data_IF_784121158621
#
_entry.id   IF_784121158621
#
_cell.length_a   1.000
_cell.length_b   1.000
_cell.length_c   1.000
_cell.angle_alpha   90.00
_cell.angle_beta   90.00
_cell.angle_gamma   90.00
#
_symmetry.space_group_name_H-M   'P 1'
#
loop_
_entity.id
_entity.type
_entity.pdbx_description
1 polymer ?
#
# COMPACT_ATOMS: atom_id res chain seq x y z
N UNK A 1 11.62 15.89 -5.25
CA UNK A 1 11.03 14.12 -5.23
C UNK A 1 9.86 13.96 -4.69
N UNK A 2 8.81 13.73 -5.45
CA UNK A 2 7.92 13.12 -4.60
C UNK A 2 8.35 12.17 -4.05
N UNK A 3 7.56 11.86 -2.32
CA UNK A 3 7.57 10.67 -1.38
C UNK A 3 6.55 9.47 -2.16
N UNK A 4 6.64 8.35 -1.95
CA UNK A 4 5.52 7.39 -2.16
C UNK A 4 5.21 7.02 -0.85
N UNK A 5 5.54 7.66 0.51
CA UNK A 5 5.28 7.42 1.45
C UNK A 5 3.33 7.74 1.55
N UNK A 6 2.27 6.64 1.98
CA UNK A 6 1.08 6.77 2.25
C UNK A 6 0.27 6.81 1.09
N UNK A 7 0.67 6.89 -0.27
CA UNK A 7 0.25 6.30 -1.31
C UNK A 7 -0.24 4.73 -1.63
N UNK A 8 -1.08 4.70 -1.92
CA UNK A 8 -2.11 3.31 -2.14
C UNK A 8 -1.40 2.93 -3.82
N UNK A 9 -1.44 1.55 -3.58
CA UNK A 9 -0.50 1.42 -4.78
C UNK A 9 -1.33 -0.11 -5.26
N UNK A 10 -1.12 -0.77 -6.33
CA UNK A 10 -1.81 -2.22 -6.77
C UNK A 10 -0.45 -3.25 -7.21
N UNK A 11 -0.56 -4.23 -6.22
CA UNK A 11 0.55 -5.09 -6.57
C UNK A 11 0.56 -5.63 -8.13
N UNK A 12 1.56 -5.64 -8.94
CA UNK A 12 1.52 -6.39 -10.16
C UNK A 12 2.02 -7.77 -10.15
N UNK A 13 2.91 -8.27 -8.72
CA UNK A 13 3.08 -9.27 -8.94
C UNK A 13 3.58 -10.56 -7.49
N UNK A 14 3.99 -11.54 -7.61
CA UNK A 14 3.65 -12.32 -6.48
C UNK A 14 2.44 -12.97 -5.70
N UNK A 15 2.03 -13.36 -4.89
CA UNK A 15 0.48 -13.91 -4.13
C UNK A 15 0.03 -12.91 -4.11
N UNK A 16 0.35 -11.46 -4.00
CA UNK A 16 -0.53 -10.47 -3.37
C UNK A 16 -1.22 -9.44 -5.04
N UNK A 17 -0.92 -10.11 -6.18
CA UNK A 17 -1.03 -9.71 -7.49
C UNK A 17 -2.65 -9.21 -7.13
N UNK A 18 -2.66 -7.78 -7.85
CA UNK A 18 -3.92 -7.62 -8.32
C UNK A 18 -4.69 -6.56 -6.41
N UNK A 19 -4.13 -7.00 -5.35
CA UNK A 19 -4.26 -6.59 -4.36
C UNK A 19 -4.00 -5.15 -3.70
N UNK A 20 -4.53 -4.05 -3.18
CA UNK A 20 -4.05 -3.09 -2.92
C UNK A 20 -3.47 -2.74 -1.87
N UNK A 21 -2.40 -1.82 -1.36
CA UNK A 21 -1.58 -1.64 -0.18
C UNK A 21 -1.37 -0.47 0.29
N UNK A 22 -0.78 -0.33 1.19
CA UNK A 22 -0.42 1.13 1.29
C UNK A 22 1.14 1.34 1.41
N UNK A 23 2.10 2.25 0.77
CA UNK A 23 3.40 2.57 0.98
C UNK A 23 3.57 2.79 2.39
N UNK A 24 4.74 2.69 3.41
CA UNK A 24 4.42 3.10 4.55
C UNK A 24 5.98 3.97 4.54
N UNK A 25 6.57 3.25 3.92
CA UNK A 25 8.29 3.45 3.57
C UNK A 25 8.74 3.34 2.43
N UNK A 26 9.57 4.03 1.30
CA UNK A 26 10.24 3.54 0.19
C UNK A 26 11.77 3.99 0.14
N UNK A 27 12.39 3.31 -0.54
CA UNK A 27 13.50 3.46 -0.66
C UNK A 27 13.65 3.79 -2.53
N UNK A 28 15.10 3.53 -3.26
CA UNK A 28 15.38 3.95 -4.56
C UNK A 28 14.70 2.35 -5.39
N UNK A 29 14.95 1.51 -4.59
CA UNK A 29 14.39 0.36 -5.65
C UNK A 29 12.64 -0.39 -5.07
N UNK A 30 12.84 -0.60 -3.44
CA UNK A 30 11.89 -1.30 -2.93
C UNK A 30 10.66 0.24 -2.46
N UNK A 31 9.57 -0.53 -1.58
CA UNK A 31 8.88 -0.11 -1.30
C UNK A 31 8.36 -1.05 0.13
N UNK A 32 8.08 -0.71 1.13
CA UNK A 32 7.39 -1.28 2.28
C UNK A 32 6.04 -0.73 2.59
N UNK A 33 5.48 -2.22 2.33
CA UNK A 33 3.77 -2.41 2.04
C UNK A 33 3.11 -2.99 3.13
N UNK A 34 2.13 -2.28 3.95
CA UNK A 34 1.38 -2.87 4.04
C UNK A 34 -0.56 -2.97 3.90
N UNK A 35 -1.46 -3.54 4.37
CA UNK A 35 -2.29 -3.85 4.01
C UNK A 35 -3.30 -3.98 5.30
N UNK A 36 -2.65 -4.21 6.40
CA UNK A 36 -3.87 -4.10 7.59
C UNK A 36 -4.31 -5.52 8.00
N UNK A 37 -4.17 -6.24 7.28
CA UNK A 37 -4.67 -7.43 7.07
C UNK A 37 -3.42 -8.73 7.39
N UNK A 38 -3.03 -8.94 5.92
CA UNK A 38 -2.07 -9.94 5.87
C UNK A 38 -0.92 -9.61 6.33
N UNK A 39 -0.74 -7.99 5.94
CA UNK A 39 0.46 -7.55 6.22
C UNK A 39 0.09 -6.41 7.41
N UNK A 40 0.26 -6.30 8.54
CA UNK A 40 -0.03 -5.36 9.26
C UNK A 40 1.53 -4.72 9.29
N UNK A 41 1.14 -2.86 10.27
CA UNK A 41 2.12 -2.24 10.24
C UNK A 41 3.33 -2.78 10.85
N UNK A 42 3.01 -3.74 11.88
CA UNK A 42 4.66 -3.91 12.91
C UNK A 42 5.15 -5.00 11.76
N UNK A 43 4.98 -5.22 10.67
CA UNK A 43 5.56 -6.22 9.53
C UNK A 43 5.27 -5.94 8.48
N UNK A 44 5.99 -4.76 7.92
CA UNK A 44 6.17 -4.37 6.82
C UNK A 44 6.23 -5.51 5.33
N UNK A 45 5.78 -5.45 4.33
CA UNK A 45 6.57 -6.17 3.14
C UNK A 45 7.27 -5.49 2.18
N UNK A 46 8.14 -6.24 2.06
CA UNK A 46 9.46 -5.09 1.00
C UNK A 46 9.05 -6.00 -0.39
N UNK A 47 8.46 -5.03 -1.35
CA UNK A 47 8.62 -4.95 -2.51
C UNK A 47 9.37 -4.39 -3.75
N UNK A 48 9.71 -5.14 -4.73
CA UNK A 48 10.72 -4.25 -5.98
C UNK A 48 9.50 -3.12 -6.13
N UNK A 49 10.11 -1.62 -6.52
CA UNK A 49 9.14 -0.99 -6.98
C UNK A 49 8.83 -1.10 -8.24
N UNK A 50 9.14 -2.34 -8.61
CA UNK A 50 8.59 -2.17 -10.29
C UNK A 50 7.23 -3.07 -9.85
N UNK A 51 7.61 -3.92 -9.09
CA UNK A 51 5.90 -4.71 -8.54
C UNK A 51 4.83 -3.97 -8.47
N UNK A 52 4.78 -3.16 -8.29
CA UNK A 52 3.15 -1.74 -7.56
C UNK A 52 3.22 -1.01 -8.69
N UNK A 53 2.16 -0.74 -8.99
CA UNK A 53 1.73 0.45 -9.81
C UNK A 53 0.44 1.33 -8.54
N UNK A 54 1.86 2.75 -8.25
CA UNK A 54 1.04 3.86 -7.80
C UNK A 54 -0.64 4.20 -8.55
N UNK A 55 -1.37 4.29 -7.51
CA UNK A 55 -2.39 5.34 -7.71
C UNK A 55 -2.59 6.47 -7.18
N UNK A 56 -3.58 7.02 -7.35
CA UNK A 56 -3.19 8.93 -7.32
C UNK A 56 -4.06 9.10 -5.55
N UNK A 57 -3.85 8.10 -5.11
CA UNK A 57 -4.60 8.22 -4.10
C UNK A 57 -3.34 8.44 -2.74
N UNK A 58 -3.74 8.89 -1.95
CA UNK A 58 -2.40 8.67 -0.77
C UNK A 58 -3.54 9.40 0.27
N UNK A 59 -2.86 9.03 1.18
CA UNK A 59 -3.76 8.56 2.72
C UNK A 59 -2.81 9.39 3.88
N UNK A 60 -2.90 9.74 4.94
CA UNK A 60 -2.23 9.98 5.98
C UNK A 60 -1.77 8.65 6.92
N UNK A 61 -0.62 8.40 7.11
CA UNK A 61 -0.31 7.43 7.64
C UNK A 61 0.48 7.75 9.35
N UNK A 62 0.44 9.16 9.83
CA UNK A 62 0.64 9.11 11.05
C UNK A 62 0.14 8.67 12.58
N UNK A 63 -1.41 8.74 11.93
CA UNK A 63 -2.24 7.74 12.90
C UNK A 63 -2.58 6.71 12.63
N UNK A 64 -2.04 6.19 11.89
CA UNK A 64 -2.44 4.94 10.97
C UNK A 64 -2.40 3.55 12.08
N UNK A 65 -3.61 2.78 11.89
CA UNK A 65 -3.51 1.20 12.81
C UNK A 65 -3.81 0.35 11.61
N UNK A 66 -3.38 -0.84 12.01
CA UNK A 66 -4.18 -2.04 11.22
C UNK A 66 -5.71 -1.75 10.93
N UNK A 67 -6.48 -1.49 12.29
CA UNK A 67 -7.89 -1.48 11.81
C UNK A 67 -8.45 -0.47 10.28
N UNK A 68 -7.72 0.95 10.90
CA UNK A 68 -7.96 1.78 9.60
C UNK A 68 -7.51 1.68 8.24
N UNK A 69 -6.32 1.02 8.23
CA UNK A 69 -5.70 0.82 7.24
C UNK A 69 -6.62 -0.47 6.52
N UNK A 70 -7.20 -1.15 6.92
CA UNK A 70 -7.97 -2.86 6.43
C UNK A 70 -9.14 -1.96 5.47
N UNK A 71 -10.10 -0.96 6.67
CA UNK A 71 -10.81 0.52 6.14
C UNK A 71 -10.84 0.64 5.37
N UNK A 72 -9.70 1.86 4.65
CA UNK A 72 -9.38 2.40 3.59
C UNK A 72 -9.29 1.39 2.95
N UNK A 73 -8.31 0.59 2.79
CA UNK A 73 -8.01 -0.32 1.32
C UNK A 73 -9.64 -0.97 1.23
N UNK A 74 -10.21 -1.34 2.02
CA UNK A 74 -11.89 -1.75 1.50
C UNK A 74 -12.69 -0.48 0.95
N UNK A 75 -12.74 0.72 1.49
CA UNK A 75 -13.58 1.49 0.85
C UNK A 75 -12.87 1.92 -0.38
N UNK A 76 -11.45 2.32 -0.56
CA UNK A 76 -10.89 2.60 -2.36
C UNK A 76 -11.10 1.07 -3.09
N UNK A 77 -11.15 0.24 -2.94
CA UNK A 77 -10.80 -1.14 -3.65
C UNK A 77 -12.68 -1.09 -3.92
N UNK A 78 -13.58 -0.65 -2.93
CA UNK A 78 -15.47 -0.72 -3.48
C UNK A 78 -15.33 0.26 -4.66
N UNK A 79 -14.68 1.11 -4.29
CA UNK A 79 -14.79 2.81 -4.98
C UNK A 79 -14.01 2.77 -6.69
N UNK A 80 -13.35 1.94 -6.47
CA UNK A 80 -12.08 1.71 -7.67
C UNK A 80 -12.75 1.03 -8.74
N UNK A 81 -12.61 1.37 -9.96
CA UNK A 81 -12.79 0.91 -11.40
C UNK A 81 -11.34 -0.22 -12.05
N UNK A 82 -10.37 -0.21 -11.20
CA UNK A 82 -8.91 -0.52 -11.62
C UNK A 82 -9.33 -2.13 -11.55
#
# INVERSE_FOLDING_TARGET
MESLSGRIVRSCAGRDKGNFLVVIRADESFVYVADGKERKLASLKKKSLKHVKPTNTVIDTESLTDKKLRKLIAEFSAASDF
#
